data_IF_084114663312
#
_entry.id   IF_084114663312
#
_cell.length_a   1.000
_cell.length_b   1.000
_cell.length_c   1.000
_cell.angle_alpha   90.00
_cell.angle_beta   90.00
_cell.angle_gamma   90.00
#
_symmetry.space_group_name_H-M   'P 1'
#
loop_
_entity.id
_entity.type
_entity.pdbx_description
1 polymer ?
#
# COMPACT_ATOMS: atom_id res chain seq x y z
N UNK A 1 11.36 3.71 -8.05
CA UNK A 1 10.48 3.57 -7.04
C UNK A 1 11.02 2.69 -6.39
N UNK A 2 10.11 2.19 -4.96
CA UNK A 2 10.23 1.04 -4.19
C UNK A 2 9.72 -0.26 -5.32
N UNK A 3 10.45 -1.25 -4.97
CA UNK A 3 9.78 -2.29 -5.89
C UNK A 3 8.42 -3.12 -5.48
N UNK A 4 7.51 -3.26 -5.90
CA UNK A 4 6.53 -4.06 -5.93
C UNK A 4 6.42 -4.85 -5.11
N UNK A 5 7.10 -6.14 -5.80
CA UNK A 5 7.87 -7.53 -5.50
C UNK A 5 8.39 -7.54 -4.05
N UNK A 6 9.05 -6.96 -3.44
CA UNK A 6 9.85 -6.28 -2.01
C UNK A 6 8.62 -6.04 -1.65
N UNK A 7 8.02 -5.46 -1.59
CA UNK A 7 6.51 -4.75 -0.66
C UNK A 7 5.87 -5.91 -0.62
N UNK A 8 5.42 -6.70 -1.61
CA UNK A 8 4.43 -7.90 -1.42
C UNK A 8 5.21 -8.72 -0.63
N UNK A 9 6.48 -9.16 -0.53
CA UNK A 9 7.11 -10.08 -0.17
C UNK A 9 6.72 -9.89 1.68
N UNK A 10 6.92 -8.44 1.73
CA UNK A 10 6.55 -8.37 3.37
C UNK A 10 5.32 -8.48 3.71
N UNK A 11 4.51 -7.96 2.78
CA UNK A 11 3.03 -7.55 3.39
C UNK A 11 2.13 -9.25 3.36
N UNK A 12 2.46 -10.02 2.49
CA UNK A 12 2.06 -11.35 2.73
C UNK A 12 2.69 -12.21 3.68
N UNK A 13 4.03 -12.33 3.68
CA UNK A 13 4.28 -13.13 4.68
C UNK A 13 4.29 -12.36 5.87
N UNK A 14 4.17 -11.53 6.33
CA UNK A 14 3.70 -11.07 7.54
C UNK A 14 2.92 -10.62 7.97
N UNK A 15 1.70 -10.96 7.22
CA UNK A 15 0.08 -10.21 7.50
C UNK A 15 -0.86 -11.13 6.93
N UNK A 16 -2.08 -11.26 7.70
CA UNK A 16 -3.06 -12.17 6.85
C UNK A 16 -3.77 -11.17 6.21
N UNK A 17 -5.05 -11.95 5.49
CA UNK A 17 -5.88 -10.46 4.78
C UNK A 17 -7.08 -10.62 6.35
N UNK A 18 -7.30 -9.11 5.69
CA UNK A 18 -8.42 -8.14 6.84
C UNK A 18 -6.86 -7.39 7.80
N UNK A 19 -5.88 -7.91 7.75
CA UNK A 19 -4.64 -7.29 8.78
C UNK A 19 -5.06 -5.85 8.70
N UNK A 20 -4.28 -5.34 9.25
CA UNK A 20 -3.92 -3.48 8.89
C UNK A 20 -2.05 -3.45 8.64
N UNK A 21 -1.60 -3.12 7.64
CA UNK A 21 -0.48 -2.38 7.66
C UNK A 21 -0.21 -1.10 7.54
N UNK A 22 0.28 -1.20 7.96
CA UNK A 22 1.05 1.18 8.09
C UNK A 22 2.45 0.82 8.05
N UNK A 23 2.60 2.01 6.79
CA UNK A 23 3.97 2.27 6.63
C UNK A 23 4.02 3.69 6.41
N UNK A 24 5.05 4.03 7.76
CA UNK A 24 4.94 5.34 7.75
C UNK A 24 5.88 6.72 7.14
N UNK A 25 6.49 6.00 5.68
CA UNK A 25 7.11 6.21 4.56
C UNK A 25 6.25 6.31 3.70
N UNK A 26 5.32 6.85 3.15
CA UNK A 26 4.40 5.97 2.51
C UNK A 26 5.17 6.49 0.84
N UNK A 27 5.55 7.25 0.37
CA UNK A 27 6.03 7.66 -0.62
C UNK A 27 5.22 7.68 -1.80
N UNK A 28 5.76 6.66 -2.84
CA UNK A 28 4.26 6.84 -3.90
C UNK A 28 3.40 5.80 -3.85
N UNK A 29 3.30 5.05 -2.76
CA UNK A 29 2.14 4.81 -2.08
C UNK A 29 2.13 3.16 -2.18
N UNK A 30 3.23 2.42 -2.46
CA UNK A 30 3.35 0.91 -2.99
C UNK A 30 3.06 0.07 -2.03
N UNK A 31 3.37 0.29 -0.66
CA UNK A 31 3.04 -0.37 0.60
C UNK A 31 1.52 -0.82 0.59
N UNK A 32 0.81 0.48 0.49
CA UNK A 32 -0.78 0.53 0.71
C UNK A 32 -1.31 -0.11 -0.85
N UNK A 33 -0.67 0.07 -2.08
CA UNK A 33 -1.05 -0.62 -3.69
C UNK A 33 -1.30 -2.27 -3.38
N UNK A 34 0.09 -2.67 -2.54
CA UNK A 34 -0.10 -3.99 -2.40
C UNK A 34 -1.01 -4.24 -1.24
N UNK A 35 -1.34 -3.85 -0.16
CA UNK A 35 -2.26 -4.53 0.99
C UNK A 35 -3.64 -4.44 0.41
N UNK A 36 -4.29 -3.33 -0.11
CA UNK A 36 -5.50 -2.95 -0.73
C UNK A 36 -6.07 -4.26 -2.14
N UNK A 37 -4.60 -4.46 -3.12
CA UNK A 37 -5.01 -5.71 -3.72
C UNK A 37 -4.74 -6.85 -3.18
N UNK A 38 -4.19 -7.50 -1.73
CA UNK A 38 -4.10 -8.20 -1.20
C UNK A 38 -5.41 -8.41 -0.17
N UNK A 39 -6.19 -7.48 -0.16
CA UNK A 39 -7.28 -7.55 0.66
C UNK A 39 -6.92 -7.21 2.04
N UNK A 40 -5.68 -6.55 2.39
CA UNK A 40 -5.63 -5.84 3.88
C UNK A 40 -6.15 -4.51 4.13
N UNK A 41 -6.28 -4.18 5.23
CA UNK A 41 -6.88 -2.75 5.20
C UNK A 41 -4.93 -2.26 5.51
N UNK A 42 -4.81 -0.70 5.29
CA UNK A 42 -3.43 0.24 5.05
C UNK A 42 -4.11 1.28 5.97
N UNK A 43 -2.69 1.98 6.53
CA UNK A 43 -3.01 3.71 6.52
C UNK A 43 -1.47 3.33 6.05
N UNK A 44 -1.13 4.40 5.43
CA UNK A 44 0.19 5.24 5.04
C UNK A 44 0.56 6.75 5.80
N UNK A 45 1.44 7.39 6.01
CA UNK A 45 1.88 8.57 6.25
C UNK A 45 3.15 9.18 5.46
N UNK A 46 3.28 10.26 4.91
CA UNK A 46 3.90 10.96 4.12
C UNK A 46 4.27 12.71 4.36
N UNK A 47 5.18 13.00 4.47
CA UNK A 47 5.47 14.17 4.73
C UNK A 47 5.19 15.10 3.61
N UNK A 48 5.76 14.73 2.35
CA UNK A 48 5.53 15.73 1.00
C UNK A 48 3.81 15.51 0.37
N UNK A 49 3.35 16.44 0.45
CA UNK A 49 1.84 16.75 -0.02
C UNK A 49 2.20 16.06 -1.96
N UNK A 50 2.97 16.13 -2.33
CA UNK A 50 3.19 15.97 -3.75
C UNK A 50 2.76 14.50 -3.64
N UNK A 51 3.56 13.67 -3.05
CA UNK A 51 3.63 12.71 -2.88
C UNK A 51 2.39 11.32 -2.43
N UNK A 52 1.78 12.26 -1.39
CA UNK A 52 0.44 12.20 -0.94
C UNK A 52 -0.39 12.04 -2.21
N UNK A 53 -0.64 13.15 -2.95
CA UNK A 53 -1.39 13.05 -3.91
C UNK A 53 -0.65 11.39 -5.23
N UNK A 54 0.16 11.50 -5.42
CA UNK A 54 0.51 10.54 -5.95
C UNK A 54 -0.03 9.01 -5.80
N UNK A 55 0.63 8.51 -4.50
CA UNK A 55 -0.09 8.03 -3.65
C UNK A 55 -1.41 7.35 -3.83
N UNK A 56 -2.23 8.76 -3.08
CA UNK A 56 -3.93 8.94 -3.55
C UNK A 56 -4.17 8.36 -5.06
N UNK A 57 -3.80 8.95 -6.28
CA UNK A 57 -3.92 8.13 -7.29
C UNK A 57 -4.03 7.15 -7.16
N UNK A 58 -2.71 6.60 -7.52
CA UNK A 58 -2.01 5.01 -7.64
C UNK A 58 -3.02 3.94 -6.65
N UNK A 59 -3.34 4.16 -5.64
CA UNK A 59 -4.53 3.64 -4.89
C UNK A 59 -5.83 3.93 -5.22
N UNK A 60 -6.51 4.66 -5.80
CA UNK A 60 -7.75 4.84 -6.52
C UNK A 60 -7.53 4.10 -7.72
N UNK A 61 -6.57 4.18 -8.24
CA UNK A 61 -6.21 3.36 -9.75
C UNK A 61 -6.58 1.68 -9.01
N UNK A 62 -5.69 1.33 -8.61
CA UNK A 62 -5.77 -0.17 -7.84
C UNK A 62 -7.22 -0.50 -7.48
N UNK A 63 -7.55 -1.80 -8.38
CA UNK A 63 -8.37 -2.57 -8.15
C UNK A 63 -7.97 -3.55 -6.68
N UNK A 64 -9.07 -3.34 -5.78
CA UNK A 64 -8.89 -3.95 -4.47
C UNK A 64 -8.88 -5.52 -5.00
N UNK A 65 -8.57 -6.39 -3.81
CA UNK A 65 -9.35 -7.98 -4.02
C UNK A 65 -10.95 -8.11 -4.09
N UNK A 66 -11.51 -8.99 -5.17
CA UNK A 66 -12.36 -9.34 -5.39
C UNK A 66 -12.73 -10.40 -3.73
N UNK A 67 -13.59 -9.91 -3.42
CA UNK A 67 -13.86 -11.58 -2.21
C UNK A 67 -14.62 -12.43 -3.06
#
# INVERSE_FOLDING_TARGET
>A
PFPVSFARWFVLGYSNSGDLVYDPFGGSGTTAVVAKQSGRKWIMTEIHEEYVKIAQKRIDDTLGALF
#
